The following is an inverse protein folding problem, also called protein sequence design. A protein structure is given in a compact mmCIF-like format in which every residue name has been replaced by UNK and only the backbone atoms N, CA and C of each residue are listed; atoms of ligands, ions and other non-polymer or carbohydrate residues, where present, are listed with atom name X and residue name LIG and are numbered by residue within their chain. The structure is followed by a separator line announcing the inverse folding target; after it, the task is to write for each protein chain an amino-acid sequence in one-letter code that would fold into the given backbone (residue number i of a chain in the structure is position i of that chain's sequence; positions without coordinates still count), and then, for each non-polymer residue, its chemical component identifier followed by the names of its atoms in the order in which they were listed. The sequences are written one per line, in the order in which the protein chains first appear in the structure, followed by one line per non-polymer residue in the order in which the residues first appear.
data_IF_401223806961
#
_entry.id   IF_401223806961
#
_cell.length_a   1.000
_cell.length_b   1.000
_cell.length_c   1.000
_cell.angle_alpha   90.00
_cell.angle_beta   90.00
_cell.angle_gamma   90.00
#
_symmetry.space_group_name_H-M   'P 1'
#
loop_
_entity.id
_entity.type
_entity.pdbx_description
1 polymer ?
#
# COMPACT_ATOMS: atom_id res chain seq x y z
N UNK A 1 34.48 19.98 -29.71
CA UNK A 1 34.21 18.98 -29.28
C UNK A 1 34.52 17.88 -29.55
N UNK A 2 34.11 17.01 -28.46
CA UNK A 2 34.48 15.23 -29.09
C UNK A 2 33.69 14.98 -29.87
N UNK A 3 33.68 14.03 -30.79
CA UNK A 3 32.89 13.58 -31.63
C UNK A 3 31.74 12.36 -31.23
N UNK A 4 32.15 12.12 -29.86
CA UNK A 4 30.75 11.54 -29.17
C UNK A 4 29.54 12.33 -28.80
N UNK A 5 30.04 13.69 -28.36
CA UNK A 5 29.21 14.98 -27.94
C UNK A 5 28.26 15.76 -28.85
N UNK A 6 28.89 16.11 -30.31
CA UNK A 6 28.49 15.84 -31.81
C UNK A 6 26.87 15.01 -31.80
N UNK A 7 27.66 13.75 -32.41
CA UNK A 7 26.81 12.57 -32.44
C UNK A 7 25.43 12.78 -31.53
N UNK A 8 25.41 12.86 -30.68
CA UNK A 8 24.60 12.97 -29.67
C UNK A 8 23.51 14.33 -29.80
N UNK A 9 24.41 15.45 -29.80
CA UNK A 9 23.00 16.68 -30.09
C UNK A 9 22.70 16.50 -31.45
N UNK A 10 23.58 16.32 -32.11
CA UNK A 10 22.58 16.37 -33.67
C UNK A 10 21.76 14.79 -33.78
N UNK A 11 21.13 14.04 -32.33
CA UNK A 11 20.23 13.15 -32.49
C UNK A 11 18.81 13.64 -31.75
N UNK A 12 19.37 14.84 -31.02
CA UNK A 12 18.15 15.53 -30.16
C UNK A 12 17.98 16.77 -30.99
N UNK A 13 18.73 17.67 -31.97
CA UNK A 13 18.55 18.38 -32.95
C UNK A 13 17.80 17.94 -33.94
N UNK A 14 15.87 17.96 -34.01
CA UNK A 14 15.32 17.18 -34.80
C UNK A 14 14.86 18.18 -36.04
N UNK A 15 14.90 19.41 -35.93
CA UNK A 15 14.88 20.41 -36.85
C UNK A 15 15.95 20.70 -37.76
N UNK A 16 16.84 20.23 -37.10
CA UNK A 16 18.61 20.54 -37.93
C UNK A 16 19.22 21.82 -37.86
N UNK A 17 18.65 22.69 -37.12
CA UNK A 17 19.29 24.30 -36.74
C UNK A 17 20.41 24.43 -36.30
N UNK A 18 21.13 23.46 -35.83
CA UNK A 18 22.29 23.26 -34.99
C UNK A 18 22.25 23.77 -33.98
N UNK A 19 20.80 24.28 -33.60
CA UNK A 19 20.60 24.62 -31.66
C UNK A 19 19.28 23.37 -30.68
N UNK A 20 19.64 23.45 -29.99
CA UNK A 20 18.58 22.63 -29.21
C UNK A 20 17.48 23.74 -28.41
N UNK A 21 16.31 23.31 -28.44
CA UNK A 21 15.03 24.21 -28.50
C UNK A 21 14.81 23.29 -27.21
N UNK A 22 13.62 24.06 -26.15
CA UNK A 22 13.62 23.34 -24.91
C UNK A 22 12.16 22.13 -24.94
N UNK A 23 11.86 22.10 -26.09
CA UNK A 23 10.80 21.04 -27.21
C UNK A 23 11.91 19.64 -27.28
N UNK A 24 12.69 19.79 -27.51
CA UNK A 24 13.78 19.02 -28.19
C UNK A 24 14.57 18.50 -26.55
N UNK A 25 14.74 19.18 -26.03
CA UNK A 25 15.76 18.60 -25.13
C UNK A 25 14.63 17.85 -24.20
N UNK A 26 12.99 18.87 -24.06
CA UNK A 26 12.17 17.72 -23.14
C UNK A 26 12.25 16.56 -24.03
N UNK A 27 11.78 16.19 -25.60
CA UNK A 27 11.84 15.29 -26.18
C UNK A 27 12.79 14.15 -25.51
N UNK A 28 13.92 14.49 -25.87
CA UNK A 28 14.71 13.54 -25.90
C UNK A 28 15.22 12.83 -24.16
N UNK A 29 15.10 13.70 -23.04
CA UNK A 29 14.80 12.94 -21.98
C UNK A 29 13.52 11.95 -21.46
N UNK A 30 12.52 12.22 -22.39
CA UNK A 30 11.58 11.43 -22.53
C UNK A 30 10.65 10.48 -22.84
N UNK A 31 11.72 10.29 -23.82
CA UNK A 31 11.14 9.01 -25.08
C UNK A 31 12.90 7.90 -25.05
N UNK A 32 12.64 6.95 -24.04
CA UNK A 32 13.14 6.41 -23.99
C UNK A 32 14.23 5.55 -25.76
N UNK A 33 13.52 5.39 -26.29
CA UNK A 33 13.77 5.18 -27.78
C UNK A 33 15.33 6.58 -28.25
N UNK A 34 15.05 7.05 -28.07
CA UNK A 34 16.59 8.18 -28.30
C UNK A 34 17.70 7.66 -27.40
N UNK A 35 17.73 7.18 -26.58
CA UNK A 35 18.58 6.62 -25.77
C UNK A 35 19.29 8.12 -25.04
N UNK A 36 19.07 9.00 -25.08
CA UNK A 36 19.55 10.06 -24.76
C UNK A 36 19.70 10.09 -22.92
N UNK A 37 18.27 9.67 -22.40
CA UNK A 37 18.39 10.30 -21.12
C UNK A 37 19.49 8.75 -20.05
N UNK A 38 19.89 7.13 -20.84
CA UNK A 38 20.55 6.27 -20.39
C UNK A 38 21.63 6.81 -20.86
N UNK A 39 22.43 7.83 -21.92
CA UNK A 39 23.51 8.18 -21.92
C UNK A 39 23.98 9.26 -20.67
N UNK A 40 22.99 10.24 -20.65
CA UNK A 40 23.20 11.24 -19.95
C UNK A 40 23.29 11.00 -18.72
N UNK A 41 22.69 10.11 -18.36
CA UNK A 41 22.51 9.70 -16.67
C UNK A 41 23.86 8.90 -16.07
N UNK A 42 24.82 8.33 -17.27
CA UNK A 42 26.28 8.10 -16.81
C UNK A 42 27.10 9.03 -17.44
N UNK A 43 26.89 10.26 -17.85
CA UNK A 43 27.83 11.36 -18.11
C UNK A 43 28.30 11.80 -16.81
N UNK A 44 29.56 12.16 -16.67
CA UNK A 44 30.08 12.89 -15.61
C UNK A 44 30.84 13.93 -16.25
N UNK A 45 30.62 15.22 -16.80
CA UNK A 45 31.02 15.95 -16.96
C UNK A 45 31.85 17.42 -16.46
N UNK A 46 33.33 17.70 -16.49
CA UNK A 46 33.54 18.88 -16.12
C UNK A 46 33.09 19.93 -16.55
N UNK A 47 32.48 20.52 -15.59
CA UNK A 47 32.02 22.29 -15.58
C UNK A 47 32.73 23.19 -14.74
N UNK A 48 33.08 24.27 -15.00
CA UNK A 48 33.64 25.35 -14.71
C UNK A 48 32.79 25.61 -13.41
N UNK A 49 33.47 25.63 -12.35
CA UNK A 49 32.42 26.09 -11.22
C UNK A 49 33.34 27.09 -10.50
N UNK A 50 32.79 27.27 -9.43
CA UNK A 50 33.34 28.55 -8.44
C UNK A 50 34.70 27.59 -7.43
N UNK A 51 34.33 26.01 -7.74
CA UNK A 51 35.09 25.64 -7.23
C UNK A 51 36.30 25.18 -7.93
N UNK A 52 36.78 25.39 -8.99
CA UNK A 52 37.46 25.09 -9.42
C UNK A 52 38.52 25.96 -10.11
N UNK A 53 40.04 25.87 -10.00
CA UNK A 53 40.70 27.39 -10.34
C UNK A 53 41.11 28.60 -9.64
N UNK A 54 40.21 28.74 -8.59
CA UNK A 54 40.34 29.83 -7.60
C UNK A 54 40.09 31.14 -8.95
N UNK A 55 40.23 32.20 -7.83
CA UNK A 55 40.47 33.96 -8.15
C UNK A 55 41.09 34.22 -9.20
N UNK A 56 42.31 33.39 -9.48
CA UNK A 56 43.31 33.46 -10.86
C UNK A 56 42.63 32.83 -12.10
N UNK A 57 41.52 32.30 -12.24
CA UNK A 57 40.82 31.18 -13.17
C UNK A 57 40.34 32.82 -14.23
N UNK A 58 40.75 32.18 -15.23
CA UNK A 58 40.59 33.19 -16.78
C UNK A 58 38.59 33.67 -16.54
N UNK A 59 37.79 32.73 -15.75
CA UNK A 59 36.38 32.78 -16.14
C UNK A 59 36.07 33.71 -14.89
N UNK A 60 36.93 34.48 -14.42
CA UNK A 60 36.48 35.37 -13.24
C UNK A 60 36.96 36.91 -13.98
N UNK A 61 37.92 36.99 -14.93
CA UNK A 61 38.42 38.27 -15.57
C UNK A 61 37.54 39.11 -15.78
N UNK A 62 36.28 38.77 -16.22
CA UNK A 62 35.58 39.84 -16.80
C UNK A 62 34.78 39.90 -15.45
N UNK A 63 34.68 39.07 -14.64
CA UNK A 63 33.97 39.41 -13.36
C UNK A 63 34.39 40.41 -12.36
N UNK A 64 35.72 40.37 -12.43
CA UNK A 64 36.60 41.14 -11.57
C UNK A 64 36.86 42.49 -12.01
N UNK A 65 36.62 42.88 -13.64
CA UNK A 65 36.70 44.32 -13.89
C UNK A 65 35.84 44.80 -13.64
N UNK A 66 34.51 44.98 -13.57
CA UNK A 66 33.43 45.82 -13.13
C UNK A 66 32.97 45.72 -11.76
N UNK A 67 33.50 44.70 -10.98
CA UNK A 67 33.59 44.61 -9.27
C UNK A 67 34.10 45.96 -8.45
N UNK A 68 33.41 46.42 -7.37
CA UNK A 68 34.08 47.16 -6.95
C UNK A 68 35.27 47.05 -5.72
N UNK A 69 36.09 48.09 -5.82
CA UNK A 69 37.64 47.63 -5.40
C UNK A 69 37.60 47.87 -4.62
N UNK A 70 36.81 48.19 -3.22
CA UNK A 70 36.75 48.14 -1.75
C UNK A 70 36.75 46.16 -1.93
N UNK A 71 35.62 45.48 -2.38
CA UNK A 71 35.16 43.94 -2.33
C UNK A 71 35.76 43.15 -3.23
N UNK A 72 36.82 43.56 -3.80
CA UNK A 72 37.22 42.71 -4.76
C UNK A 72 38.28 41.48 -4.21
N UNK A 73 38.86 42.08 -3.18
CA UNK A 73 39.35 41.66 -2.07
C UNK A 73 39.21 39.87 -1.44
N UNK A 74 38.31 40.93 -0.89
CA UNK A 74 37.17 39.55 0.12
C UNK A 74 36.72 38.95 -1.66
N UNK A 75 35.93 39.13 -2.36
CA UNK A 75 35.64 38.04 -3.70
C UNK A 75 36.77 37.10 -3.76
N UNK A 76 37.59 37.21 -4.06
CA UNK A 76 38.71 36.92 -4.29
C UNK A 76 38.85 35.85 -3.57
N UNK A 77 39.37 36.42 -2.03
CA UNK A 77 39.71 35.20 -1.16
C UNK A 77 38.15 34.34 -0.68
N UNK A 78 37.30 34.54 -1.08
CA UNK A 78 35.98 33.92 -0.94
C UNK A 78 36.10 32.91 -1.67
N UNK A 79 36.08 32.76 -3.07
CA UNK A 79 36.56 32.10 -4.11
C UNK A 79 37.93 31.16 -3.85
N UNK A 80 39.15 31.68 -3.44
CA UNK A 80 39.89 30.73 -3.01
C UNK A 80 39.81 30.08 -2.05
N UNK A 81 38.87 30.58 -0.90
CA UNK A 81 38.52 29.50 0.42
C UNK A 81 37.95 28.25 -0.02
N UNK A 82 37.07 28.33 -1.49
CA UNK A 82 35.94 27.69 -1.62
C UNK A 82 36.80 26.93 -2.70
N UNK A 83 37.33 27.04 -3.28
CA UNK A 83 38.38 26.45 -4.36
C UNK A 83 38.84 24.75 -3.54
N UNK A 84 38.42 23.76 -4.08
CA UNK A 84 38.90 22.55 -3.69
C UNK A 84 39.23 21.57 -5.20
N UNK A 85 38.11 21.58 -6.40
CA UNK A 85 37.86 20.71 -7.09
C UNK A 85 39.67 21.01 -7.81
N UNK A 86 40.77 21.42 -7.84
CA UNK A 86 41.63 21.65 -8.70
C UNK A 86 43.03 20.68 -7.79
N UNK A 87 42.21 19.90 -6.83
CA UNK A 87 43.27 19.53 -5.58
C UNK A 87 42.38 17.37 -6.09
N UNK A 88 42.01 17.36 -6.67
CA UNK A 88 40.75 16.27 -7.04
C UNK A 88 41.94 15.64 -8.31
N UNK A 89 42.17 14.32 -7.99
CA UNK A 89 42.96 13.86 -9.23
C UNK A 89 41.83 13.50 -10.46
N UNK A 90 42.04 13.76 -11.35
CA UNK A 90 41.41 13.91 -13.01
C UNK A 90 40.87 12.23 -12.61
N UNK A 91 39.72 11.56 -13.37
CA UNK A 91 39.38 9.87 -13.72
C UNK A 91 40.02 9.27 -14.75
N UNK A 92 41.45 9.39 -14.34
CA UNK A 92 42.60 8.52 -15.25
C UNK A 92 42.15 7.10 -15.59
N UNK A 93 41.98 6.61 -14.81
CA UNK A 93 42.03 5.21 -14.10
C UNK A 93 41.45 4.19 -14.81
N UNK A 94 40.27 4.85 -15.45
CA UNK A 94 39.53 4.02 -16.05
C UNK A 94 38.84 2.99 -15.41
N UNK A 95 38.70 2.92 -14.18
CA UNK A 95 37.92 2.22 -12.98
C UNK A 95 36.50 2.52 -13.11
N UNK A 96 35.59 1.82 -12.84
CA UNK A 96 34.08 2.23 -12.57
C UNK A 96 34.19 3.26 -11.53
N UNK A 97 33.20 4.85 -11.63
CA UNK A 97 33.10 5.20 -10.65
C UNK A 97 31.30 4.90 -10.39
N UNK A 98 31.75 4.69 -8.84
CA UNK A 98 29.82 5.15 -8.21
C UNK A 98 29.48 6.15 -7.97
N UNK A 99 28.42 6.74 -8.82
CA UNK A 99 27.35 7.61 -7.89
C UNK A 99 26.06 6.75 -7.65
N UNK A 100 25.68 8.00 -6.31
CA UNK A 100 24.47 7.86 -5.69
C UNK A 100 23.25 8.97 -5.93
N UNK A 101 21.80 8.63 -6.36
CA UNK A 101 20.87 9.44 -6.34
C UNK A 101 20.58 9.59 -5.18
N UNK A 102 20.83 11.29 -4.84
CA UNK A 102 20.98 11.61 -3.26
C UNK A 102 18.85 11.43 -2.81
N UNK A 103 18.20 11.13 -3.64
CA UNK A 103 16.69 11.20 -3.41
C UNK A 103 16.39 9.61 -3.05
N UNK A 104 17.20 8.91 -3.88
CA UNK A 104 16.91 7.54 -4.20
C UNK A 104 17.62 7.10 -2.60
N UNK A 105 18.67 7.06 -2.27
CA UNK A 105 19.74 7.13 -1.19
C UNK A 105 18.71 7.25 0.22
N UNK A 106 18.18 8.82 0.62
CA UNK A 106 17.65 8.98 1.57
C UNK A 106 16.12 8.47 1.57
N UNK A 107 15.36 8.11 0.55
CA UNK A 107 14.70 6.48 0.57
C UNK A 107 15.28 5.68 0.68
N UNK A 108 15.97 5.04 0.49
CA UNK A 108 16.62 3.76 1.09
C UNK A 108 16.99 3.69 2.22
N UNK A 109 17.34 5.14 3.04
CA UNK A 109 17.97 4.75 4.46
C UNK A 109 16.85 5.70 5.20
N UNK A 110 15.75 5.62 4.45
CA UNK A 110 14.83 6.10 5.28
C UNK A 110 14.27 4.93 6.43
N UNK A 111 14.57 4.74 7.62
CA UNK A 111 14.11 4.02 8.56
C UNK A 111 12.69 3.94 8.26
N UNK A 112 12.37 2.74 7.90
CA UNK A 112 10.64 2.23 8.13
C UNK A 112 10.44 2.55 9.32
N UNK A 113 9.75 3.29 9.72
CA UNK A 113 9.09 3.76 10.76
C UNK A 113 8.73 2.41 11.50
N UNK A 114 9.41 1.98 13.08
CA UNK A 114 9.22 0.37 13.78
C UNK A 114 7.89 0.97 13.97
N UNK A 115 6.43 0.83 13.32
CA UNK A 115 5.41 1.51 13.44
C UNK A 115 5.14 0.27 15.35
N UNK A 116 4.60 1.45 15.76
CA UNK A 116 3.79 0.86 17.22
C UNK A 116 3.56 -0.48 17.61
N UNK A 117 3.22 -1.27 16.63
CA UNK A 117 2.91 -2.69 16.56
C UNK A 117 4.10 -3.35 16.16
N UNK A 118 4.99 -3.89 17.12
CA UNK A 118 5.96 -5.10 16.83
C UNK A 118 5.52 -6.31 16.45
N UNK A 119 6.46 -6.61 15.52
CA UNK A 119 6.30 -8.35 15.15
C UNK A 119 6.15 -9.48 17.10
N UNK A 120 6.89 -8.83 17.83
CA UNK A 120 6.99 -9.32 18.99
C UNK A 120 5.16 -9.81 19.25
N UNK A 121 4.72 -8.62 18.88
CA UNK A 121 2.86 -8.25 19.28
C UNK A 121 2.19 -9.16 18.88
N UNK A 122 2.58 -9.05 17.52
CA UNK A 122 1.36 -9.53 17.17
C UNK A 122 2.03 -11.47 16.91
N UNK A 123 3.18 -11.60 17.14
CA UNK A 123 3.00 -13.42 17.49
C UNK A 123 2.52 -13.48 19.19
N UNK A 124 2.75 -12.45 20.13
CA UNK A 124 2.33 -13.03 21.24
C UNK A 124 0.73 -12.83 21.54
N UNK A 125 -0.10 -12.26 20.28
CA UNK A 125 -1.40 -11.86 20.19
C UNK A 125 -1.96 -13.78 19.75
N UNK A 126 -0.65 -14.01 18.62
CA UNK A 126 -1.14 -15.32 17.79
C UNK A 126 -0.48 -17.11 18.82
N UNK A 127 -0.05 -15.94 20.15
CA UNK A 127 -0.06 -17.43 20.82
C UNK A 127 1.67 -18.28 20.47
N UNK A 128 2.34 -17.44 19.55
CA UNK A 128 3.75 -17.75 19.11
C UNK A 128 3.59 -18.73 17.49
N UNK A 129 2.34 -18.75 17.10
CA UNK A 129 2.50 -19.19 15.87
C UNK A 129 2.26 -18.44 14.61
N UNK A 130 2.50 -19.20 13.98
CA UNK A 130 2.71 -19.12 12.33
C UNK A 130 3.47 -17.73 12.41
N UNK A 131 4.65 -17.52 12.39
CA UNK A 131 5.56 -16.24 12.32
C UNK A 131 5.33 -15.84 11.03
N UNK A 132 5.76 -16.62 9.65
CA UNK A 132 5.72 -16.17 8.38
C UNK A 132 4.13 -15.35 8.22
N UNK A 133 2.49 -16.02 9.00
CA UNK A 133 1.64 -15.16 8.46
C UNK A 133 1.96 -13.76 9.22
N UNK A 134 2.36 -13.60 10.25
CA UNK A 134 2.91 -12.37 11.06
C UNK A 134 3.38 -11.21 10.58
N UNK A 135 4.82 -11.80 10.08
CA UNK A 135 5.62 -10.77 9.23
C UNK A 135 4.48 -10.60 8.06
N UNK A 136 4.04 -11.36 7.38
CA UNK A 136 3.04 -10.87 6.37
C UNK A 136 2.45 -9.74 6.36
N UNK A 137 1.48 -9.33 7.71
CA UNK A 137 0.67 -8.33 7.96
C UNK A 137 0.95 -7.29 9.33
N UNK A 138 1.71 -7.60 9.12
CA UNK A 138 2.97 -6.71 10.34
C UNK A 138 3.07 -5.27 9.53
N UNK A 139 3.31 -4.91 8.39
CA UNK A 139 3.58 -3.77 7.41
C UNK A 139 1.91 -2.99 7.33
N UNK A 140 1.01 -4.09 7.30
CA UNK A 140 -0.41 -3.44 6.99
C UNK A 140 -0.33 -2.99 8.45
N UNK A 141 -0.70 -4.07 9.50
CA UNK A 141 -1.46 -3.32 10.70
C UNK A 141 -0.80 -2.04 11.04
N UNK A 142 0.73 -1.72 10.35
CA UNK A 142 1.17 -0.29 11.36
C UNK A 142 0.66 0.82 10.44
N UNK A 143 0.46 0.34 9.03
CA UNK A 143 -0.07 1.07 7.73
C UNK A 143 -1.27 1.75 8.53
N UNK A 144 -2.70 0.88 9.17
CA UNK A 144 -3.88 1.30 8.98
C UNK A 144 -3.78 1.84 10.96
N UNK A 145 -2.93 1.33 11.42
CA UNK A 145 -3.26 1.99 13.00
C UNK A 145 -2.76 3.34 12.99
N UNK A 146 -2.19 3.75 12.06
CA UNK A 146 -1.45 4.78 11.83
C UNK A 146 -2.92 5.70 10.84
N UNK A 147 -3.38 5.15 10.15
CA UNK A 147 -4.49 5.76 9.39
C UNK A 147 -5.90 5.40 9.52
N UNK A 148 -6.23 4.54 10.59
CA UNK A 148 -7.31 4.90 11.54
C UNK A 148 -6.82 5.61 13.28
N UNK A 149 -5.94 5.74 13.25
CA UNK A 149 -5.35 6.85 14.41
C UNK A 149 -5.11 5.90 16.00
N UNK A 150 -5.39 4.58 15.64
CA UNK A 150 -5.23 3.63 17.10
C UNK A 150 -3.51 3.93 17.32
N UNK A 151 -3.72 4.62 18.54
CA UNK A 151 -2.00 4.61 18.73
C UNK A 151 -2.07 4.64 20.54
N UNK A 152 -3.35 4.32 20.85
CA UNK A 152 -3.30 4.20 22.46
C UNK A 152 -2.90 2.54 22.70
N UNK A 153 -2.32 1.89 23.74
CA UNK A 153 -1.44 1.15 23.62
C UNK A 153 -2.74 -0.20 23.93
N UNK A 154 -3.37 -0.25 25.05
CA UNK A 154 -4.56 -0.86 25.51
C UNK A 154 -5.25 -1.31 24.03
N UNK A 155 -5.98 -0.55 23.26
CA UNK A 155 -6.89 -0.38 22.06
C UNK A 155 -5.88 -1.28 21.18
N UNK A 156 -4.73 -0.96 20.77
CA UNK A 156 -4.12 -1.97 19.90
C UNK A 156 -3.83 -3.24 20.88
N UNK A 157 -3.39 -3.35 22.15
CA UNK A 157 -3.40 -4.72 22.53
C UNK A 157 -5.02 -5.39 22.32
N UNK A 158 -5.76 -4.86 22.69
CA UNK A 158 -7.64 -5.36 22.41
C UNK A 158 -7.46 -5.96 20.91
N UNK A 159 -7.19 -4.40 20.44
CA UNK A 159 -7.63 -5.03 18.61
C UNK A 159 -6.52 -6.62 18.43
N UNK A 160 -5.49 -6.60 18.82
CA UNK A 160 -4.65 -7.64 18.25
C UNK A 160 -4.93 -8.60 18.66
N UNK A 161 -5.50 -8.94 19.95
CA UNK A 161 -6.03 -9.96 20.76
C UNK A 161 -7.03 -10.71 19.91
N UNK A 162 -7.88 -9.31 19.72
CA UNK A 162 -9.65 -10.13 19.11
C UNK A 162 -9.17 -10.59 18.02
N UNK A 163 -8.23 -10.10 16.54
CA UNK A 163 -7.78 -10.53 15.29
C UNK A 163 -7.08 -11.60 15.37
N UNK A 164 -6.17 -12.01 16.58
CA UNK A 164 -5.16 -12.78 16.98
C UNK A 164 -6.62 -14.11 17.72
N UNK A 165 -6.84 -14.24 18.04
CA UNK A 165 -8.23 -14.85 18.79
C UNK A 165 -9.11 -15.73 17.41
N UNK A 166 -9.96 -14.73 16.68
CA UNK A 166 -10.65 -15.13 15.66
C UNK A 166 -10.10 -15.62 14.50
N UNK A 167 -8.82 -15.00 13.80
CA UNK A 167 -8.63 -16.01 12.94
C UNK A 167 -6.93 -15.96 13.05
N UNK A 168 -5.95 -15.95 13.96
CA UNK A 168 -4.64 -16.03 13.62
C UNK A 168 -4.08 -15.35 12.80
N UNK A 169 -4.74 -14.14 12.80
CA UNK A 169 -4.50 -12.62 11.20
C UNK A 169 -4.51 -13.74 9.81
N UNK A 170 -5.20 -14.64 9.98
CA UNK A 170 -5.68 -14.83 8.74
C UNK A 170 -6.58 -14.01 7.90
N UNK A 171 -6.84 -14.39 6.66
CA UNK A 171 -8.10 -13.55 5.93
C UNK A 171 -8.86 -14.43 5.33
N UNK A 172 -9.82 -15.21 6.42
CA UNK A 172 -10.82 -15.90 6.03
C UNK A 172 -12.43 -15.65 5.48
N UNK A 173 -12.48 -16.85 5.24
CA UNK A 173 -14.17 -16.68 4.72
C UNK A 173 -14.85 -17.36 5.19
N UNK A 174 -16.58 -17.86 4.87
CA UNK A 174 -17.05 -18.52 5.65
C UNK A 174 -17.88 -19.28 4.55
N UNK A 175 -17.40 -21.00 4.69
CA UNK A 175 -17.62 -21.83 4.02
C UNK A 175 -19.13 -21.98 3.38
N UNK A 176 -20.12 -21.97 4.21
CA UNK A 176 -21.42 -22.10 4.07
C UNK A 176 -21.79 -23.20 3.51
N UNK A 177 -20.63 -24.69 3.93
CA UNK A 177 -21.10 -25.58 3.25
C UNK A 177 -21.51 -26.57 4.63
N UNK A 178 -22.84 -26.80 4.84
CA UNK A 178 -23.68 -27.38 5.95
C UNK A 178 -24.43 -28.55 5.36
N UNK A 179 -24.77 -30.14 6.29
CA UNK A 179 -25.16 -30.97 5.75
C UNK A 179 -26.34 -30.45 6.94
N UNK A 180 -27.60 -31.33 6.11
CA UNK A 180 -29.39 -30.77 6.44
C UNK A 180 -29.15 -30.72 7.99
N UNK A 181 -28.62 -31.45 9.06
CA UNK A 181 -28.56 -31.26 10.03
C UNK A 181 -27.47 -30.09 10.71
N UNK A 182 -26.45 -30.02 10.13
CA UNK A 182 -26.11 -28.66 10.91
C UNK A 182 -26.41 -27.54 10.11
N UNK A 183 -27.12 -27.15 8.82
CA UNK A 183 -27.25 -25.96 8.30
C UNK A 183 -28.97 -25.61 10.23
N UNK A 184 -29.68 -26.41 10.37
CA UNK A 184 -31.12 -26.86 11.15
C UNK A 184 -30.25 -26.36 12.61
N UNK A 185 -29.37 -26.96 12.86
CA UNK A 185 -28.35 -26.24 14.42
C UNK A 185 -27.99 -25.39 13.89
N UNK A 186 -26.89 -24.75 13.17
CA UNK A 186 -26.91 -23.54 13.46
C UNK A 186 -27.42 -22.21 13.12
N UNK A 187 -28.63 -22.47 12.23
CA UNK A 187 -29.22 -20.99 11.35
C UNK A 187 -31.24 -21.39 11.71
N UNK A 188 -30.74 -22.43 11.90
CA UNK A 188 -32.68 -22.88 11.77
C UNK A 188 -33.64 -22.42 12.67
N UNK A 189 -32.93 -22.07 14.33
CA UNK A 189 -33.93 -22.32 15.67
C UNK A 189 -33.87 -20.58 15.87
N UNK A 190 -34.69 -20.30 16.59
CA UNK A 190 -35.25 -19.20 16.87
C UNK A 190 -34.07 -19.36 18.36
N UNK A 191 -33.48 -17.96 18.43
CA UNK A 191 -32.47 -17.62 19.79
C UNK A 191 -31.64 -18.86 19.64
N UNK A 192 -31.10 -19.26 18.49
CA UNK A 192 -29.66 -19.73 17.67
C UNK A 192 -29.37 -21.15 18.45
N UNK A 193 -28.39 -21.68 18.17
CA UNK A 193 -28.22 -22.92 18.50
C UNK A 193 -28.30 -24.46 19.15
N UNK A 194 -28.48 -23.66 20.39
CA UNK A 194 -29.05 -24.33 22.14
C UNK A 194 -30.11 -24.39 22.24
N UNK A 195 -31.08 -23.71 21.12
CA UNK A 195 -32.69 -24.41 21.01
C UNK A 195 -32.91 -25.69 19.76
N UNK A 196 -31.80 -26.25 19.18
CA UNK A 196 -32.00 -27.08 18.05
C UNK A 196 -31.74 -28.55 19.16
N UNK A 197 -32.50 -29.34 18.94
CA UNK A 197 -32.80 -30.35 19.88
C UNK A 197 -32.43 -31.80 18.45
N UNK A 198 -30.94 -32.64 18.81
CA UNK A 198 -30.09 -33.30 18.13
C UNK A 198 -31.50 -34.39 18.20
N UNK A 199 -32.17 -34.99 18.83
CA UNK A 199 -32.81 -36.34 19.22
C UNK A 199 -33.78 -36.29 17.90
N UNK A 200 -34.59 -35.26 17.90
CA UNK A 200 -36.09 -35.13 17.04
C UNK A 200 -35.76 -34.36 15.72
N UNK A 201 -34.33 -33.61 15.70
CA UNK A 201 -33.75 -32.72 14.54
C UNK A 201 -34.92 -31.65 14.65
N UNK A 202 -35.51 -30.89 15.67
CA UNK A 202 -36.16 -29.62 15.85
C UNK A 202 -35.70 -28.87 16.55
N UNK A 203 -36.49 -27.93 16.62
CA UNK A 203 -36.33 -26.27 17.59
C UNK A 203 -37.18 -26.85 19.04
N UNK A 204 -36.52 -26.71 20.26
CA UNK A 204 -37.01 -26.81 21.43
C UNK A 204 -38.56 -25.81 21.73
N UNK A 205 -38.18 -24.40 20.81
CA UNK A 205 -38.54 -23.05 20.73
C UNK A 205 -39.73 -23.54 19.37
N UNK A 206 -39.22 -22.87 18.76
CA UNK A 206 -39.59 -22.21 17.12
C UNK A 206 -38.44 -22.39 15.91
N UNK A 207 -39.14 -22.51 14.80
CA UNK A 207 -38.21 -22.90 13.76
C UNK A 207 -38.17 -21.23 13.16
N UNK A 208 -36.88 -20.67 13.19
CA UNK A 208 -36.70 -19.39 12.20
C UNK A 208 -36.98 -19.68 11.22
N UNK A 209 -36.31 -20.60 10.37
CA UNK A 209 -35.85 -20.58 8.92
C UNK A 209 -36.81 -22.27 8.48
N UNK A 210 -38.08 -22.39 8.37
CA UNK A 210 -38.87 -23.49 8.34
C UNK A 210 -38.22 -24.20 6.94
N UNK A 211 -38.04 -23.53 5.96
CA UNK A 211 -37.73 -24.09 4.62
C UNK A 211 -36.24 -25.13 5.01
N UNK A 212 -35.19 -24.75 6.02
CA UNK A 212 -33.99 -25.51 6.05
C UNK A 212 -34.42 -27.09 6.15
N UNK A 213 -36.05 -27.47 6.95
CA UNK A 213 -36.66 -28.82 7.43
C UNK A 213 -36.99 -29.32 5.59
N UNK A 214 -38.36 -28.24 4.99
CA UNK A 214 -38.76 -28.56 4.05
C UNK A 214 -38.61 -28.52 2.74
N UNK A 215 -37.31 -28.29 2.64
CA UNK A 215 -35.99 -28.41 1.22
C UNK A 215 -35.00 -28.46 1.42
N UNK A 216 -34.61 -29.68 2.15
CA UNK A 216 -33.41 -29.57 2.82
C UNK A 216 -32.25 -30.35 1.22
N UNK A 217 -32.87 -30.58 0.48
CA UNK A 217 -32.07 -30.40 -1.00
C UNK A 217 -31.29 -29.75 -1.48
N UNK A 218 -32.23 -28.11 -1.41
CA UNK A 218 -31.63 -27.01 -1.84
C UNK A 218 -30.62 -26.11 -1.04
N UNK A 219 -30.94 -26.28 -0.05
CA UNK A 219 -29.77 -25.92 0.77
C UNK A 219 -28.28 -26.70 1.40
N UNK A 220 -28.67 -27.80 1.88
CA UNK A 220 -27.72 -28.90 2.32
C UNK A 220 -26.77 -29.26 0.94
N UNK A 221 -25.21 -28.35 1.31
CA UNK A 221 -24.43 -28.53 0.63
C UNK A 221 -23.79 -27.99 -0.57
N UNK A 222 -25.26 -26.69 -0.14
CA UNK A 222 -25.34 -25.54 -1.13
C UNK A 222 -24.88 -24.08 -0.34
N UNK A 223 -23.95 -23.96 -0.65
CA UNK A 223 -23.74 -22.94 0.11
C UNK A 223 -23.63 -21.21 -0.04
N UNK A 224 -24.24 -21.47 -1.76
CA UNK A 224 -24.93 -20.06 -2.16
C UNK A 224 -26.27 -20.12 -1.66
N UNK A 225 -26.91 -20.67 -2.08
CA UNK A 225 -28.63 -20.90 -1.51
C UNK A 225 -28.44 -20.80 -0.13
N UNK A 226 -27.77 -21.18 0.45
CA UNK A 226 -27.99 -21.32 2.16
C UNK A 226 -27.50 -19.71 2.33
N UNK A 227 -26.76 -19.04 1.93
CA UNK A 227 -26.30 -17.97 2.66
C UNK A 227 -27.50 -17.39 2.24
N UNK A 228 -27.83 -17.04 0.51
CA UNK A 228 -28.86 -16.42 0.07
C UNK A 228 -29.79 -16.49 1.12
N UNK A 229 -30.73 -17.46 1.93
CA UNK A 229 -31.59 -17.38 2.66
C UNK A 229 -31.28 -17.09 3.97
N UNK A 230 -30.19 -17.43 4.41
CA UNK A 230 -29.61 -16.99 5.90
C UNK A 230 -30.02 -15.73 5.81
N UNK A 231 -28.84 -14.96 4.92
CA UNK A 231 -28.68 -13.13 5.02
C UNK A 231 -29.82 -12.30 4.05
N UNK A 232 -30.54 -13.15 3.34
CA UNK A 232 -31.68 -12.45 3.00
C UNK A 232 -32.39 -11.36 4.16
N UNK A 233 -32.27 -10.18 3.67
CA UNK A 233 -33.50 -8.86 3.85
C UNK A 233 -32.87 -8.18 4.86
N UNK A 234 -31.39 -8.51 5.20
CA UNK A 234 -30.35 -8.94 6.48
C UNK A 234 -29.45 -7.65 6.20
N UNK A 235 -29.09 -6.44 6.76
CA UNK A 235 -27.99 -6.02 6.84
C UNK A 235 -27.38 -5.08 5.44
N UNK A 236 -28.52 -4.71 4.72
CA UNK A 236 -28.58 -4.06 3.75
C UNK A 236 -28.85 -5.03 2.66
N UNK A 237 -28.52 -6.63 2.24
CA UNK A 237 -29.03 -7.82 1.87
C UNK A 237 -30.18 -7.31 1.05
N UNK A 238 -30.71 -7.54 -0.61
CA UNK A 238 -31.92 -7.58 -0.83
C UNK A 238 -32.60 -8.87 -0.31
N UNK A 239 -33.59 -9.31 -0.86
CA UNK A 239 -33.97 -10.92 -0.65
C UNK A 239 -33.41 -12.03 -1.37
N UNK A 240 -33.72 -13.03 -1.10
CA UNK A 240 -33.25 -14.05 -1.17
C UNK A 240 -32.78 -14.67 -2.44
N UNK A 241 -33.90 -14.05 -3.58
CA UNK A 241 -33.31 -13.79 -5.08
C UNK A 241 -32.11 -13.01 -5.66
N UNK A 242 -31.54 -12.38 -4.58
CA UNK A 242 -30.58 -11.50 -5.33
C UNK A 242 -29.43 -11.70 -5.16
N UNK A 243 -28.80 -12.86 -4.70
CA UNK A 243 -27.71 -13.52 -4.57
C UNK A 243 -26.61 -13.13 -3.03
N UNK A 244 -27.22 -11.44 -2.96
CA UNK A 244 -26.53 -11.04 -2.28
C UNK A 244 -26.44 -11.31 -0.63
N UNK A 245 -26.85 -12.60 -0.12
CA UNK A 245 -26.47 -13.41 1.39
C UNK A 245 -24.89 -13.87 0.66
N UNK A 246 -24.89 -14.93 -0.64
CA UNK A 246 -23.84 -15.24 -0.65
C UNK A 246 -22.38 -14.23 -1.19
N UNK A 247 -22.95 -13.27 -1.82
CA UNK A 247 -21.98 -12.28 -2.38
C UNK A 247 -21.69 -11.60 -1.15
N UNK A 248 -22.29 -10.81 0.05
CA UNK A 248 -22.05 -10.72 0.74
C UNK A 248 -21.75 -11.63 2.09
N UNK A 249 -21.58 -12.76 2.12
CA UNK A 249 -20.94 -13.52 3.54
C UNK A 249 -19.61 -13.02 4.04
N UNK A 250 -19.74 -13.56 4.98
CA UNK A 250 -18.31 -13.65 6.51
C UNK A 250 -17.12 -13.83 5.88
N UNK A 251 -16.36 -12.83 5.38
CA UNK A 251 -14.89 -12.29 5.11
C UNK A 251 -14.05 -11.70 6.07
N UNK A 252 -12.68 -11.88 6.19
CA UNK A 252 -11.49 -11.12 6.71
C UNK A 252 -10.95 -11.69 8.05
N UNK A 253 -10.21 -10.80 8.54
CA UNK A 253 -9.55 -11.22 10.16
C UNK A 253 -10.56 -10.94 11.37
N UNK A 254 -11.48 -10.33 10.87
CA UNK A 254 -12.69 -10.12 11.65
C UNK A 254 -13.89 -10.09 10.63
N UNK A 255 -14.77 -11.02 11.19
CA UNK A 255 -15.95 -11.80 10.30
C UNK A 255 -16.93 -10.65 10.18
N UNK A 256 -16.62 -9.95 8.91
CA UNK A 256 -17.70 -8.92 8.44
C UNK A 256 -18.63 -9.37 7.46
N UNK A 257 -19.85 -9.43 7.60
CA UNK A 257 -21.18 -9.67 6.68
C UNK A 257 -22.45 -8.88 6.41
N UNK A 258 -22.40 -8.60 5.54
CA UNK A 258 -23.61 -7.87 4.63
C UNK A 258 -23.41 -6.44 3.66
N UNK A 259 -24.27 -6.29 2.79
CA UNK A 259 -23.68 -5.56 1.94
C UNK A 259 -23.95 -4.02 2.28
N UNK A 260 -24.31 -3.65 3.78
CA UNK A 260 -24.31 -2.22 4.38
C UNK A 260 -22.72 -2.15 4.91
N UNK A 261 -22.07 -3.23 5.31
CA UNK A 261 -20.65 -3.12 5.89
C UNK A 261 -19.52 -3.15 5.00
N UNK A 262 -19.91 -3.69 4.11
CA UNK A 262 -19.36 -3.55 2.55
C UNK A 262 -19.75 -2.10 1.87
N UNK A 263 -20.39 -1.48 1.82
CA UNK A 263 -20.42 -0.13 1.80
C UNK A 263 -19.82 0.71 2.61
N UNK A 264 -20.01 0.57 3.88
CA UNK A 264 -19.29 1.11 5.13
C UNK A 264 -17.68 1.41 4.82
N UNK A 265 -17.51 0.08 4.78
CA UNK A 265 -15.41 -0.12 4.55
C UNK A 265 -15.38 0.16 3.10
N UNK A 266 -16.01 0.45 1.57
CA UNK A 266 -15.64 1.16 0.63
C UNK A 266 -15.57 2.50 0.87
N UNK A 267 -16.69 3.18 1.77
CA UNK A 267 -16.31 5.01 2.08
C UNK A 267 -15.52 4.80 2.96
N UNK A 268 -15.06 4.10 3.89
CA UNK A 268 -13.93 4.37 4.70
C UNK A 268 -12.54 3.76 3.86
N UNK A 269 -12.26 2.92 3.37
CA UNK A 269 -11.29 3.15 2.50
C UNK A 269 -11.10 4.15 1.59
N UNK A 270 -11.75 4.51 0.80
CA UNK A 270 -11.74 5.20 -0.09
C UNK A 270 -11.68 6.74 0.29
N UNK A 271 -12.40 7.00 1.66
CA UNK A 271 -11.65 8.40 2.26
C UNK A 271 -10.40 8.46 3.16
N UNK A 272 -9.56 7.62 3.15
CA UNK A 272 -8.31 7.13 3.73
C UNK A 272 -7.41 7.13 2.77
N UNK A 273 -7.90 6.40 1.71
CA UNK A 273 -6.73 6.19 0.66
C UNK A 273 -7.19 6.75 -0.49
N UNK A 274 -6.95 8.11 -0.67
CA UNK A 274 -7.55 8.47 -2.32
C UNK A 274 -7.28 8.07 -3.52
N UNK A 275 -5.78 7.67 -3.33
CA UNK A 275 -5.08 7.60 -4.49
C UNK A 275 -5.19 6.29 -4.65
N UNK A 276 -5.92 5.45 -3.97
CA UNK A 276 -6.15 3.75 -3.90
C UNK A 276 -8.01 3.79 -4.16
N UNK A 277 -8.98 3.97 -5.42
CA UNK A 277 -10.52 4.14 -4.96
C UNK A 277 -10.82 2.73 -4.99
N UNK A 278 -11.30 1.84 -4.35
CA UNK A 278 -12.11 0.43 -4.53
C UNK A 278 -13.24 0.78 -4.16
N UNK A 279 -13.60 -0.45 -4.64
CA UNK A 279 -15.66 -0.57 -4.53
C UNK A 279 -15.79 -2.27 -4.43
N UNK A 280 -15.62 -2.20 -2.71
CA UNK A 280 -15.69 -3.73 -2.13
C UNK A 280 -17.44 -3.68 -2.14
N UNK A 281 -18.58 -3.09 -2.81
CA UNK A 281 -19.38 -3.67 -3.17
C UNK A 281 -19.58 -4.51 -4.10
N UNK A 282 -18.77 -3.66 -5.30
CA UNK A 282 -18.94 -4.43 -6.33
C UNK A 282 -18.01 -5.77 -6.67
N UNK A 283 -17.00 -5.61 -6.14
CA UNK A 283 -15.89 -6.24 -5.61
C UNK A 283 -15.29 -7.00 -4.36
N UNK A 284 -16.14 -7.94 -3.76
CA UNK A 284 -16.00 -8.35 -2.44
C UNK A 284 -14.89 -9.40 -2.16
N UNK A 285 -15.00 -9.87 -2.91
CA UNK A 285 -13.42 -10.95 -2.37
C UNK A 285 -12.04 -10.68 -2.91
N UNK A 286 -12.04 -9.47 -3.57
CA UNK A 286 -10.65 -8.75 -3.51
C UNK A 286 -10.04 -8.27 -1.74
N UNK A 287 -11.14 -8.75 -0.80
CA UNK A 287 -10.65 -8.37 0.98
C UNK A 287 -9.61 -9.95 1.20
N UNK A 288 -10.25 -10.62 0.30
CA UNK A 288 -9.30 -11.74 0.58
C UNK A 288 -8.40 -11.96 0.00
N UNK A 289 -8.55 -12.29 -1.58
CA UNK A 289 -7.35 -12.19 -2.53
C UNK A 289 -6.71 -10.38 -1.93
N UNK A 290 -6.34 -9.79 -1.56
CA UNK A 290 -5.56 -8.70 -1.27
C UNK A 290 -5.28 -8.83 0.53
N UNK A 291 -3.90 -9.21 1.06
CA UNK A 291 -3.46 -8.57 2.42
C UNK A 291 -3.78 -7.81 2.68
N UNK A 292 -3.83 -6.51 2.12
CA UNK A 292 -3.89 -5.13 2.60
C UNK A 292 -5.15 -4.78 3.00
N UNK A 293 -5.97 -5.20 1.76
CA UNK A 293 -7.70 -4.77 2.33
C UNK A 293 -8.40 -5.95 3.48
N UNK A 294 -8.00 -6.90 3.45
CA UNK A 294 -8.03 -7.95 4.39
C UNK A 294 -7.55 -7.00 5.97
N UNK A 295 -6.65 -6.77 6.09
CA UNK A 295 -5.83 -5.88 7.08
C UNK A 295 -6.95 -4.55 7.64
N UNK A 296 -7.03 -4.08 6.19
CA UNK A 296 -7.47 -2.88 6.62
C UNK A 296 -9.54 -3.10 7.54
N UNK A 297 -9.74 -3.35 6.71
CA UNK A 297 -11.32 -4.10 6.65
C UNK A 297 -11.31 -4.61 8.33
N UNK A 298 -10.65 -5.19 8.72
CA UNK A 298 -10.47 -4.99 10.00
C UNK A 298 -10.78 -3.72 11.03
N UNK A 299 -9.81 -2.86 10.65
CA UNK A 299 -9.83 -1.60 11.05
C UNK A 299 -10.90 -0.67 11.38
N UNK A 300 -11.61 -0.89 9.50
CA UNK A 300 -12.62 -0.06 9.76
C UNK A 300 -13.89 -1.20 10.47
N UNK A 301 -14.14 -2.27 10.61
CA UNK A 301 -14.86 -3.09 11.80
C UNK A 301 -14.46 -2.61 13.22
N UNK A 302 -13.37 -2.41 13.82
CA UNK A 302 -13.35 -1.73 14.95
C UNK A 302 -13.80 -0.44 14.84
N UNK A 303 -13.46 -0.02 14.05
CA UNK A 303 -14.16 1.51 14.40
C UNK A 303 -15.61 1.93 13.58
N UNK A 304 -16.21 1.03 13.07
CA UNK A 304 -17.89 0.86 13.04
C UNK A 304 -18.75 0.44 14.16
N UNK A 305 -17.66 -0.23 15.12
CA UNK A 305 -18.44 -0.92 16.66
C UNK A 305 -18.28 0.41 17.46
N UNK A 306 -17.46 0.92 16.91
CA UNK A 306 -17.23 1.73 18.12
C UNK A 306 -16.56 1.32 19.60
N UNK A 307 -15.52 0.23 19.33
CA UNK A 307 -14.73 -0.31 20.21
C UNK A 307 -12.90 0.35 20.36
N UNK A 308 -13.34 1.34 20.79
CA UNK A 308 -12.17 2.95 20.98
C UNK A 308 -12.25 2.98 22.11
#
# INVERSE_FOLDING_TARGET
MPRFYKGMMDKMDSDKDGQLSERELFSALHHPEMGVRDIVSRMVVKHESEWFGGSGHQKWTAFFQDCDTLRIDVAKKWLDDMEWMSRVEPFTSGKAVWHMHPVMFLDAIKTVDSGFITLEMVSAANLGTNEPQCKKVLPYLNKYANAYGMQDTKEIAHFLSQIGHESGFAITEENLNYSGKGMRRIFGCIKGPKHYNKTNDDCDLRRLRNKLWTNESIYAHHPENLADYVYAGRMGNDDETSDDGYMYRGRGMIQLTGKDEYRYFTNMHNKKNPSDRQDFVVAPDSVISNVEYGVELAFSFWVSKGLN
#
